data_IF_682649808049
#
_entry.id   IF_682649808049
#
_cell.length_a   1.000
_cell.length_b   1.000
_cell.length_c   1.000
_cell.angle_alpha   90.00
_cell.angle_beta   90.00
_cell.angle_gamma   90.00
#
_symmetry.space_group_name_H-M   'P 1'
#
loop_
_entity.id
_entity.type
_entity.pdbx_description
1 polymer ?
#
# COMPACT_ATOMS: atom_id res chain seq x y z
N UNK A 1 -34.85 4.60 -6.12
CA UNK A 1 -33.93 5.59 -6.53
C UNK A 1 -32.93 5.33 -5.69
N UNK A 2 -32.05 4.69 -5.45
CA UNK A 2 -30.93 4.25 -4.73
C UNK A 2 -29.64 4.29 -5.69
N UNK A 3 -29.46 3.71 -6.70
CA UNK A 3 -28.63 3.04 -7.30
C UNK A 3 -28.10 4.57 -8.09
N UNK A 4 -28.49 5.57 -8.05
CA UNK A 4 -27.55 6.78 -8.99
C UNK A 4 -26.56 7.11 -7.89
N UNK A 5 -27.29 7.22 -6.39
CA UNK A 5 -26.42 7.80 -5.75
C UNK A 5 -25.05 7.37 -4.94
N UNK A 6 -24.99 5.44 -5.57
CA UNK A 6 -23.91 4.63 -5.48
C UNK A 6 -23.00 4.78 -6.60
N UNK A 7 -23.31 5.05 -7.44
CA UNK A 7 -22.50 5.54 -8.83
C UNK A 7 -21.68 6.61 -8.80
N UNK A 8 -22.46 7.94 -8.01
CA UNK A 8 -21.45 9.29 -7.89
C UNK A 8 -20.60 9.11 -7.24
N UNK A 9 -20.64 8.23 -5.55
CA UNK A 9 -19.94 7.88 -4.45
C UNK A 9 -18.83 7.39 -4.90
N UNK A 10 -19.18 6.27 -6.00
CA UNK A 10 -17.73 5.40 -6.66
C UNK A 10 -16.71 6.08 -7.63
N UNK A 11 -17.28 7.42 -8.10
CA UNK A 11 -16.60 7.92 -9.04
C UNK A 11 -15.65 8.59 -8.76
N UNK A 12 -16.72 9.53 -7.18
CA UNK A 12 -15.41 10.22 -6.35
C UNK A 12 -14.31 9.31 -5.63
N UNK A 13 -14.51 8.06 -5.33
CA UNK A 13 -13.37 7.36 -4.49
C UNK A 13 -12.43 7.08 -5.90
N UNK A 14 -12.73 6.51 -7.21
CA UNK A 14 -11.58 6.65 -8.20
C UNK A 14 -11.25 7.90 -8.71
N UNK A 15 -11.91 8.90 -8.87
CA UNK A 15 -10.95 10.18 -9.24
C UNK A 15 -10.02 10.61 -8.24
N UNK A 16 -10.13 10.41 -6.90
CA UNK A 16 -9.90 10.57 -5.42
C UNK A 16 -8.17 9.57 -5.56
N UNK A 17 -8.19 8.37 -6.03
CA UNK A 17 -7.39 7.38 -6.38
C UNK A 17 -6.55 7.91 -7.11
N UNK A 18 -6.92 7.86 -8.55
CA UNK A 18 -6.32 8.44 -9.58
C UNK A 18 -5.08 9.75 -8.91
N UNK A 19 -6.08 10.57 -8.30
CA UNK A 19 -4.93 12.08 -7.82
C UNK A 19 -3.94 11.73 -7.23
N UNK A 20 -4.82 10.77 -6.11
CA UNK A 20 -3.31 10.39 -5.38
C UNK A 20 -1.66 9.11 -5.84
N UNK A 21 -2.41 8.45 -6.76
CA UNK A 21 -1.77 7.79 -7.50
C UNK A 21 -0.47 8.57 -8.52
N UNK A 22 -1.19 9.70 -9.07
CA UNK A 22 -0.56 10.64 -9.40
C UNK A 22 0.68 11.52 -9.00
N UNK A 23 0.19 11.61 -7.96
CA UNK A 23 0.64 12.45 -6.57
C UNK A 23 2.41 11.59 -6.16
N UNK A 24 1.88 10.11 -5.99
CA UNK A 24 3.21 9.46 -5.39
C UNK A 24 4.01 8.86 -6.47
N UNK A 25 3.47 8.92 -7.84
CA UNK A 25 4.25 8.55 -8.94
C UNK A 25 5.11 10.33 -9.30
N UNK A 26 4.31 11.23 -9.33
CA UNK A 26 4.96 12.44 -9.47
C UNK A 26 5.91 13.07 -7.99
N UNK A 27 5.84 12.23 -7.39
CA UNK A 27 6.57 12.59 -6.03
C UNK A 27 6.50 14.33 -5.11
N UNK A 28 5.46 14.69 -5.56
CA UNK A 28 4.72 16.07 -5.04
C UNK A 28 4.19 16.17 -3.65
N UNK A 29 5.12 17.00 -2.53
CA UNK A 29 4.52 17.30 -1.56
C UNK A 29 3.29 17.86 -1.20
N UNK A 30 3.12 19.12 -2.34
CA UNK A 30 2.37 20.01 -1.66
C UNK A 30 1.15 20.05 -1.57
N UNK A 31 0.96 18.55 -2.38
CA UNK A 31 -1.55 18.44 -2.55
C UNK A 31 -1.43 17.13 -1.38
N UNK A 32 -0.70 16.49 -0.42
CA UNK A 32 -0.69 15.14 0.18
C UNK A 32 -1.82 15.71 0.69
N UNK A 33 -1.83 17.16 1.89
CA UNK A 33 -2.73 17.23 3.08
C UNK A 33 -3.70 17.87 2.50
N UNK A 34 -4.02 18.26 1.36
CA UNK A 34 -5.21 18.63 0.71
C UNK A 34 -6.18 17.41 0.27
N UNK A 35 -5.26 16.56 -0.62
CA UNK A 35 -6.15 15.43 -0.53
C UNK A 35 -6.62 14.26 0.32
N UNK A 36 -5.91 14.68 1.47
CA UNK A 36 -6.23 13.69 2.51
C UNK A 36 -7.48 14.35 3.23
N UNK A 37 -7.80 15.56 3.11
CA UNK A 37 -8.99 16.36 3.09
C UNK A 37 -10.03 16.19 2.27
N UNK A 38 -9.75 16.20 1.09
CA UNK A 38 -11.02 15.72 0.10
C UNK A 38 -11.71 14.67 0.33
N UNK A 39 -11.01 13.24 0.61
CA UNK A 39 -11.28 11.87 0.50
C UNK A 39 -12.28 11.52 1.97
N UNK A 40 -11.91 12.79 2.65
CA UNK A 40 -13.08 12.12 4.17
C UNK A 40 -14.22 12.46 3.99
N UNK A 41 -14.97 13.15 2.79
CA UNK A 41 -16.39 13.05 2.02
C UNK A 41 -16.62 11.98 1.04
N UNK A 42 -15.64 10.91 0.87
CA UNK A 42 -15.84 9.99 -0.41
C UNK A 42 -15.79 8.49 0.67
N UNK A 43 -16.68 7.27 0.40
CA UNK A 43 -16.56 5.95 1.20
C UNK A 43 -14.83 5.80 1.39
N UNK A 44 -14.03 6.16 1.07
CA UNK A 44 -12.54 5.87 1.39
C UNK A 44 -12.06 6.52 2.80
N UNK A 45 -13.17 7.50 3.94
CA UNK A 45 -12.82 7.86 4.71
C UNK A 45 -12.02 7.16 5.62
N UNK A 46 -12.21 5.97 5.92
CA UNK A 46 -11.72 4.85 6.74
C UNK A 46 -10.54 4.64 6.57
N UNK A 47 -10.03 4.36 5.16
CA UNK A 47 -8.95 3.74 4.13
C UNK A 47 -7.93 5.20 4.67
N UNK A 48 -8.47 6.13 4.49
CA UNK A 48 -7.41 7.68 4.87
C UNK A 48 -7.28 7.77 6.15
N UNK A 49 -8.31 7.59 7.24
CA UNK A 49 -7.72 7.49 8.47
C UNK A 49 -6.70 6.62 9.11
N UNK A 50 -6.58 5.73 8.40
CA UNK A 50 -5.14 4.96 8.47
C UNK A 50 -3.65 5.07 7.50
N UNK A 51 -4.04 5.98 6.94
CA UNK A 51 -3.01 6.93 6.00
C UNK A 51 -2.59 8.10 6.72
N UNK A 52 -3.72 8.47 7.17
CA UNK A 52 -3.21 9.41 7.99
C UNK A 52 -2.15 9.34 9.47
N UNK A 53 -2.26 7.81 9.73
CA UNK A 53 -1.18 7.48 11.06
C UNK A 53 -0.21 7.14 10.15
N UNK A 54 0.18 7.00 8.84
CA UNK A 54 1.14 6.45 8.33
C UNK A 54 1.73 7.76 7.31
N UNK A 55 1.68 9.22 7.70
CA UNK A 55 2.15 10.24 6.64
C UNK A 55 3.13 10.15 6.74
N UNK A 56 4.01 10.10 7.73
CA UNK A 56 5.66 10.10 7.86
C UNK A 56 6.19 9.02 6.96
N UNK A 57 5.39 7.87 7.04
CA UNK A 57 6.24 7.07 5.65
C UNK A 57 5.91 6.98 4.94
N UNK A 58 4.52 8.16 4.50
CA UNK A 58 4.43 8.55 2.95
C UNK A 58 5.28 9.56 2.28
N UNK A 59 5.28 10.59 3.00
CA UNK A 59 6.47 11.68 3.38
C UNK A 59 7.89 11.46 3.07
N UNK A 60 8.31 10.11 3.69
CA UNK A 60 9.46 9.95 3.59
C UNK A 60 9.35 8.80 1.99
N UNK A 61 8.53 8.29 1.57
CA UNK A 61 8.46 7.51 0.19
C UNK A 61 8.43 8.58 -0.69
N UNK A 62 8.16 10.08 -0.82
CA UNK A 62 8.07 10.81 -1.64
C UNK A 62 9.74 12.09 -1.46
N UNK A 63 10.35 11.54 -0.57
CA UNK A 63 11.36 12.69 -0.07
C UNK A 63 12.85 11.35 -0.80
N UNK A 64 12.55 10.18 -0.53
CA UNK A 64 13.82 9.10 -0.75
C UNK A 64 13.73 8.65 -2.59
N UNK A 65 14.41 8.19 -2.36
CA UNK A 65 14.59 6.85 -3.98
C UNK A 65 14.29 5.80 -3.66
N UNK A 66 13.94 5.34 -2.13
CA UNK A 66 13.99 4.03 -1.41
C UNK A 66 12.45 3.25 -1.46
N UNK A 67 12.12 2.26 -2.56
CA UNK A 67 10.63 1.59 -2.13
C UNK A 67 10.96 -0.07 -1.68
N UNK A 68 9.91 -0.08 -0.85
CA UNK A 68 9.79 -1.39 0.07
C UNK A 68 9.45 -2.72 -1.01
N UNK A 69 9.81 -2.62 -2.64
CA UNK A 69 9.45 -3.49 -3.16
C UNK A 69 10.61 -4.18 -2.86
N UNK A 70 11.82 -4.12 -3.11
CA UNK A 70 12.65 -5.58 -2.71
C UNK A 70 12.11 -6.11 -1.81
N UNK A 71 12.09 -5.53 -0.17
CA UNK A 71 12.07 -6.31 0.77
C UNK A 71 10.68 -7.22 0.76
N UNK A 72 9.84 -6.76 0.21
CA UNK A 72 8.17 -7.45 -0.35
C UNK A 72 8.53 -8.56 -0.98
N UNK A 73 9.95 -8.53 -1.66
CA UNK A 73 10.72 -9.30 -2.96
C UNK A 73 10.63 -10.66 -2.12
N UNK A 74 11.02 -10.12 -1.05
CA UNK A 74 11.98 -11.37 -0.22
C UNK A 74 10.71 -11.70 0.92
N UNK A 75 10.05 -10.77 1.73
CA UNK A 75 9.24 -11.47 2.05
C UNK A 75 8.42 -12.72 1.74
N UNK A 76 7.79 -12.04 0.30
CA UNK A 76 7.11 -13.12 -0.53
C UNK A 76 7.91 -14.04 -0.75
N UNK A 77 9.06 -14.57 -1.49
CA UNK A 77 9.72 -15.49 -1.55
C UNK A 77 9.46 -16.80 -0.36
N UNK A 78 9.78 -15.83 0.98
CA UNK A 78 10.05 -16.55 2.51
C UNK A 78 8.79 -17.23 2.21
N UNK A 79 7.59 -16.01 2.39
CA UNK A 79 6.59 -16.52 2.57
C UNK A 79 5.98 -18.31 1.47
N UNK A 80 6.70 -17.99 0.57
CA UNK A 80 5.98 -19.22 -0.59
C UNK A 80 6.84 -20.26 -0.17
N UNK A 81 8.58 -20.32 0.14
CA UNK A 81 9.14 -21.76 0.93
C UNK A 81 8.42 -21.89 1.95
N UNK A 82 7.89 -21.05 3.17
CA UNK A 82 6.93 -22.04 4.23
C UNK A 82 5.84 -22.49 3.65
N UNK A 83 5.26 -21.62 2.87
CA UNK A 83 3.53 -22.44 1.95
C UNK A 83 3.61 -23.70 1.48
N UNK A 84 4.94 -23.84 0.71
CA UNK A 84 4.82 -25.05 0.36
C UNK A 84 5.20 -26.22 0.94
N UNK A 85 5.88 -25.38 2.08
CA UNK A 85 6.23 -26.79 3.31
C UNK A 85 4.75 -26.88 4.31
N UNK A 86 3.57 -26.08 3.76
CA UNK A 86 2.62 -26.41 4.61
C UNK A 86 2.49 -25.87 6.42
N UNK A 87 3.74 -24.74 6.10
CA UNK A 87 3.70 -23.67 7.47
C UNK A 87 4.99 -24.35 8.47
N UNK A 88 4.92 -26.03 8.09
CA UNK A 88 5.73 -26.66 9.19
C UNK A 88 7.46 -26.24 8.63
N UNK A 89 8.13 -24.85 7.78
CA UNK A 89 9.31 -24.83 8.15
C UNK A 89 9.78 -24.09 9.28
N UNK A 90 10.26 -24.11 10.29
CA UNK A 90 10.91 -23.69 11.33
C UNK A 90 11.77 -22.71 11.10
N UNK A 91 11.70 -21.58 11.59
CA UNK A 91 12.86 -20.63 11.37
C UNK A 91 14.26 -21.18 10.85
N UNK A 92 14.69 -22.44 11.20
CA UNK A 92 16.27 -22.86 11.43
C UNK A 92 16.02 -23.51 9.71
N UNK A 93 15.27 -24.48 9.27
CA UNK A 93 14.74 -24.87 8.06
C UNK A 93 14.98 -24.11 7.02
N UNK A 94 14.05 -22.63 7.01
CA UNK A 94 13.33 -21.73 6.61
C UNK A 94 14.86 -21.00 6.19
N UNK A 95 15.61 -20.75 6.94
CA UNK A 95 17.08 -20.18 6.93
C UNK A 95 17.81 -21.50 6.21
N UNK A 96 18.21 -22.42 5.88
CA UNK A 96 18.49 -23.26 5.27
C UNK A 96 18.40 -24.11 4.24
N UNK A 97 16.87 -23.56 3.96
CA UNK A 97 16.63 -23.35 2.60
C UNK A 97 16.89 -22.31 1.46
N UNK A 98 16.81 -20.93 2.27
CA UNK A 98 17.14 -19.81 1.38
C UNK A 98 18.15 -19.40 1.41
N UNK A 99 19.47 -19.47 2.16
CA UNK A 99 20.70 -20.06 2.51
C UNK A 99 21.63 -20.72 1.20
N UNK A 100 21.06 -21.85 1.27
CA UNK A 100 21.35 -23.32 0.50
C UNK A 100 20.70 -23.35 -0.85
N UNK A 101 19.77 -22.81 -1.24
CA UNK A 101 19.40 -22.89 -2.30
C UNK A 101 19.89 -22.27 -3.53
N UNK A 102 21.17 -23.40 -4.17
CA UNK A 102 21.62 -23.42 -5.48
C UNK A 102 20.30 -22.97 -6.27
#
# INVERSE_FOLDING_TARGET
MQLTNAEAELAAAIGWTKKMHQLLCKKSEADLALLMKESKTTMLSHFVTGLQRDVKAIMAALKTPWTTSPVEGQISKLKTIKRTMFGRASSQILRARILHAI
#
